data_IF_553216235628
#
_entry.id   IF_553216235628
#
_cell.length_a   1.000
_cell.length_b   1.000
_cell.length_c   1.000
_cell.angle_alpha   90.00
_cell.angle_beta   90.00
_cell.angle_gamma   90.00
#
_symmetry.space_group_name_H-M   'P 1'
#
loop_
_entity.id
_entity.type
_entity.pdbx_description
1 polymer ?
#
# COMPACT_ATOMS: atom_id res chain seq x y z
N UNK A 1 -2.45 8.68 23.93
CA UNK A 1 -2.91 7.28 23.36
C UNK A 1 -2.43 6.82 22.36
N UNK A 2 -1.14 6.35 22.48
CA UNK A 2 -0.33 5.63 21.81
C UNK A 2 -0.92 3.91 21.46
N UNK A 3 -2.18 3.83 20.32
CA UNK A 3 -2.46 2.39 19.74
C UNK A 3 -1.13 1.60 20.03
N UNK A 4 -0.11 0.96 20.76
CA UNK A 4 0.70 -0.58 20.85
C UNK A 4 0.16 -1.86 20.28
N UNK A 5 0.32 -1.85 19.07
CA UNK A 5 -0.57 -3.09 18.66
C UNK A 5 0.77 -4.47 19.06
N UNK A 6 0.67 -4.96 19.41
CA UNK A 6 2.02 -6.28 19.90
C UNK A 6 0.84 -7.72 19.99
N UNK A 7 1.83 -8.55 19.17
CA UNK A 7 1.69 -9.84 18.82
C UNK A 7 3.25 -10.62 18.71
N UNK A 8 2.85 -11.42 19.66
CA UNK A 8 4.27 -12.63 19.74
C UNK A 8 4.91 -12.96 18.37
N UNK A 9 3.56 -13.97 18.01
CA UNK A 9 4.00 -14.93 16.75
C UNK A 9 4.49 -13.94 15.80
N UNK A 10 4.01 -12.40 15.43
CA UNK A 10 4.70 -11.54 14.85
C UNK A 10 5.98 -11.08 14.93
N UNK A 11 6.25 -10.95 16.00
CA UNK A 11 7.51 -10.51 16.43
C UNK A 11 8.63 -12.09 16.26
N UNK A 12 7.93 -13.08 16.28
CA UNK A 12 9.11 -14.70 16.07
C UNK A 12 8.88 -14.19 14.47
N UNK A 13 8.16 -14.45 13.89
CA UNK A 13 8.02 -14.38 12.28
C UNK A 13 9.41 -13.13 11.74
N UNK A 14 9.18 -11.78 12.24
CA UNK A 14 9.93 -11.31 12.12
C UNK A 14 11.68 -11.26 12.73
N UNK A 15 11.05 -11.82 13.26
CA UNK A 15 13.26 -12.37 14.46
C UNK A 15 13.48 -13.55 13.22
N UNK A 16 13.05 -14.44 12.70
CA UNK A 16 12.77 -15.26 12.11
C UNK A 16 13.03 -14.71 10.10
N UNK A 17 12.88 -13.43 10.27
CA UNK A 17 13.27 -13.11 8.87
C UNK A 17 11.91 -13.42 7.70
N UNK A 18 10.76 -13.75 8.11
CA UNK A 18 9.32 -14.16 7.23
C UNK A 18 9.27 -13.40 6.21
N UNK A 19 9.34 -14.15 4.92
CA UNK A 19 9.68 -13.10 3.50
C UNK A 19 7.93 -12.41 3.69
N UNK A 20 6.94 -13.33 4.13
CA UNK A 20 5.69 -12.60 3.82
C UNK A 20 5.05 -11.70 5.01
N UNK A 21 5.75 -12.23 6.31
CA UNK A 21 5.23 -10.67 7.16
C UNK A 21 5.98 -9.58 6.29
N UNK A 22 7.65 -9.89 6.36
CA UNK A 22 8.26 -8.20 6.00
C UNK A 22 7.42 -7.59 4.94
N UNK A 23 7.27 -8.29 3.72
CA UNK A 23 6.42 -7.94 2.66
C UNK A 23 5.47 -7.46 3.21
N UNK A 24 3.99 -7.79 3.95
CA UNK A 24 3.09 -7.57 4.47
C UNK A 24 3.28 -6.09 5.14
N UNK A 25 4.26 -5.78 5.96
CA UNK A 25 4.47 -4.93 6.27
C UNK A 25 5.19 -3.91 5.92
N UNK A 26 6.42 -4.37 4.89
CA UNK A 26 6.88 -3.20 4.30
C UNK A 26 5.88 -2.43 3.34
N UNK A 27 4.47 -3.22 2.65
CA UNK A 27 3.21 -2.19 2.13
C UNK A 27 2.21 -1.91 2.98
N UNK A 28 2.72 -2.27 4.14
CA UNK A 28 1.82 -0.95 5.01
C UNK A 28 2.78 0.17 5.17
N UNK A 29 3.74 0.20 5.26
CA UNK A 29 4.88 1.18 5.56
C UNK A 29 4.92 1.65 3.95
N UNK A 30 4.02 1.71 2.51
CA UNK A 30 4.69 1.91 1.84
C UNK A 30 3.35 2.61 0.71
N UNK A 31 2.42 1.58 0.79
CA UNK A 31 1.11 1.90 0.17
C UNK A 31 -0.29 2.61 1.50
N UNK A 32 0.44 4.12 1.23
CA UNK A 32 -0.60 5.08 1.63
C UNK A 32 -0.21 6.55 1.31
N UNK A 33 -1.09 7.34 1.85
CA UNK A 33 -0.93 8.74 1.64
C UNK A 33 0.02 9.63 3.06
N UNK A 34 0.14 9.10 3.75
CA UNK A 34 0.39 9.57 5.16
C UNK A 34 1.48 10.54 5.26
N UNK A 35 2.30 11.59 5.28
CA UNK A 35 3.06 12.46 5.54
C UNK A 35 3.83 12.29 6.83
N UNK A 36 5.14 12.73 6.65
CA UNK A 36 5.68 12.74 7.87
C UNK A 36 6.55 14.32 8.43
N UNK A 37 6.03 15.25 9.72
CA UNK A 37 6.83 15.56 9.99
C UNK A 37 7.76 15.57 11.06
N UNK A 38 8.86 16.17 10.97
CA UNK A 38 9.89 16.18 12.57
C UNK A 38 9.75 17.51 13.16
N UNK A 39 8.96 16.67 14.82
CA UNK A 39 8.35 17.27 15.76
C UNK A 39 9.42 17.29 16.67
N UNK A 40 10.49 18.28 17.84
CA UNK A 40 10.98 17.93 18.71
C UNK A 40 12.12 16.76 18.59
N UNK A 41 12.37 16.49 17.35
CA UNK A 41 13.66 15.07 16.84
C UNK A 41 12.75 14.11 16.39
N UNK A 42 11.46 14.15 16.69
CA UNK A 42 10.68 12.52 16.22
C UNK A 42 9.53 12.97 15.16
N UNK A 43 9.44 11.78 14.48
CA UNK A 43 9.29 11.44 13.22
C UNK A 43 7.19 11.58 13.65
N UNK A 44 6.81 12.67 13.62
CA UNK A 44 4.92 12.15 13.43
C UNK A 44 4.21 12.55 11.97
N UNK A 45 3.48 11.38 12.62
CA UNK A 45 2.73 10.68 11.27
C UNK A 45 1.45 11.87 10.78
N UNK A 46 1.39 12.46 9.58
CA UNK A 46 0.13 13.19 9.33
C UNK A 46 -0.78 12.77 8.56
N UNK A 47 -2.10 12.33 8.74
CA UNK A 47 -3.02 11.59 7.64
C UNK A 47 -4.42 12.00 7.72
N UNK A 48 -4.73 11.81 6.04
CA UNK A 48 -6.35 12.23 5.74
C UNK A 48 -6.79 11.63 6.57
N UNK A 49 -6.90 10.19 6.99
CA UNK A 49 -8.12 9.26 7.51
C UNK A 49 -7.47 8.97 8.61
N UNK A 50 -7.84 8.70 9.88
CA UNK A 50 -7.39 7.47 11.22
C UNK A 50 -7.24 6.30 10.68
N UNK A 51 -7.57 5.70 9.57
CA UNK A 51 -7.33 4.04 9.37
C UNK A 51 -6.13 4.48 8.47
N UNK A 52 -5.76 4.89 8.44
CA UNK A 52 -4.23 5.12 7.61
C UNK A 52 -3.01 5.18 8.56
N UNK A 53 -3.57 6.54 9.36
CA UNK A 53 -2.49 6.83 10.51
C UNK A 53 -2.25 5.77 11.39
N UNK A 54 -3.53 4.83 11.69
CA UNK A 54 -3.28 3.42 12.51
C UNK A 54 -3.01 2.45 11.64
N UNK A 55 -2.45 2.61 10.48
CA UNK A 55 -1.63 1.09 9.77
C UNK A 55 -0.08 1.49 9.84
N UNK A 56 -0.38 2.90 9.51
CA UNK A 56 1.53 2.95 9.77
C UNK A 56 2.22 3.34 10.65
N UNK A 57 1.43 3.81 11.91
CA UNK A 57 1.92 3.54 13.12
C UNK A 57 2.27 2.43 13.79
N UNK A 58 1.17 1.07 13.37
CA UNK A 58 0.86 -0.20 13.69
C UNK A 58 2.56 -0.53 13.17
N UNK A 59 2.45 -0.40 11.66
CA UNK A 59 4.07 -0.75 11.26
C UNK A 59 5.01 -0.38 11.65
N UNK A 60 5.20 0.78 11.84
CA UNK A 60 6.10 1.52 12.91
C UNK A 60 6.60 0.91 14.22
N UNK A 61 5.58 -0.02 14.89
CA UNK A 61 5.36 -0.28 16.05
C UNK A 61 6.21 -2.14 15.74
N UNK A 62 6.27 -2.86 14.97
CA UNK A 62 6.67 -4.12 14.61
C UNK A 62 8.44 -3.61 13.66
N UNK A 63 8.73 -2.40 13.59
CA UNK A 63 9.88 -1.84 13.55
C UNK A 63 9.84 -1.64 12.15
N UNK A 64 8.58 -1.28 10.97
CA UNK A 64 8.72 -1.12 9.59
C UNK A 64 7.90 0.50 9.52
N UNK A 65 8.85 1.09 9.80
CA UNK A 65 8.68 2.87 9.57
C UNK A 65 8.93 3.54 8.50
N UNK A 66 7.64 4.28 8.29
CA UNK A 66 7.65 5.09 7.53
C UNK A 66 8.58 6.51 7.21
N UNK A 67 9.93 7.06 6.61
CA UNK A 67 10.50 7.73 7.09
C UNK A 67 9.93 9.24 7.04
N UNK A 68 9.61 8.98 5.22
CA UNK A 68 9.38 9.97 4.46
C UNK A 68 9.15 9.98 3.37
N UNK A 69 8.61 10.41 2.16
CA UNK A 69 8.46 10.91 0.75
C UNK A 69 8.31 12.03 0.13
N UNK A 70 9.28 11.79 -1.14
CA UNK A 70 9.40 13.22 -2.36
C UNK A 70 8.37 12.97 -3.18
N UNK A 71 8.14 13.39 -4.40
CA UNK A 71 7.70 13.05 -5.52
C UNK A 71 7.74 11.82 -6.51
N UNK A 72 9.29 11.50 -6.09
CA UNK A 72 9.36 10.05 -6.93
C UNK A 72 10.20 8.86 -5.78
N UNK A 73 10.35 9.20 -4.79
CA UNK A 73 10.68 8.20 -3.80
C UNK A 73 10.12 8.08 -2.23
N UNK A 74 10.12 7.10 -1.94
CA UNK A 74 9.85 6.61 -0.53
C UNK A 74 10.90 5.94 0.56
N UNK A 75 11.25 6.55 1.69
CA UNK A 75 12.01 6.08 2.77
C UNK A 75 11.46 5.16 3.72
N UNK A 76 11.81 3.93 3.81
CA UNK A 76 11.16 3.54 4.86
C UNK A 76 12.31 2.75 5.76
N UNK A 77 12.15 2.38 7.06
CA UNK A 77 13.47 1.96 8.01
C UNK A 77 12.48 0.27 8.35
N UNK A 78 12.95 -0.61 7.59
CA UNK A 78 13.13 -2.06 8.16
C UNK A 78 13.68 -2.49 9.41
N UNK A 79 13.80 -3.95 10.16
CA UNK A 79 14.01 -4.02 10.97
C UNK A 79 15.22 -4.00 11.25
N UNK A 80 15.74 -4.72 9.56
CA UNK A 80 17.49 -5.03 9.73
C UNK A 80 18.36 -3.62 8.83
N UNK A 81 17.55 -2.92 8.17
CA UNK A 81 18.08 -1.62 7.35
C UNK A 81 16.90 -0.71 7.08
N UNK A 82 17.61 0.24 6.68
CA UNK A 82 16.73 1.67 5.68
C UNK A 82 16.66 1.14 4.71
N UNK A 83 15.60 1.43 3.27
CA UNK A 83 15.23 1.07 2.23
C UNK A 83 14.52 2.35 2.03
N UNK A 84 15.59 2.92 0.48
CA UNK A 84 14.72 3.56 -0.40
C UNK A 84 13.97 3.74 -1.70
N UNK A 85 12.98 3.57 -1.91
CA UNK A 85 12.36 3.28 -3.35
C UNK A 85 11.92 4.15 -4.34
N UNK A 86 12.24 3.93 -5.61
CA UNK A 86 11.50 4.75 -6.96
C UNK A 86 9.97 4.37 -6.79
N UNK A 87 9.30 5.46 -6.55
CA UNK A 87 8.02 5.52 -6.79
C UNK A 87 7.80 5.84 -8.55
N UNK A 88 7.11 5.09 -8.71
CA UNK A 88 6.90 5.22 -10.37
C UNK A 88 5.66 5.56 -10.65
N UNK A 89 3.89 5.08 -9.58
CA UNK A 89 3.37 5.62 -9.75
C UNK A 89 2.05 5.37 -8.62
N UNK A 90 1.36 6.65 -8.24
CA UNK A 90 0.74 6.76 -6.99
C UNK A 90 -0.97 6.26 -7.63
N UNK A 91 -1.57 5.53 -7.03
CA UNK A 91 -3.28 5.43 -7.64
C UNK A 91 -4.03 5.60 -6.60
N UNK A 92 -4.16 6.85 -6.32
CA UNK A 92 -5.23 7.37 -4.85
C UNK A 92 -5.96 6.32 -4.37
N UNK A 93 -6.83 6.30 -3.40
CA UNK A 93 -8.08 5.33 -3.12
C UNK A 93 -9.46 6.77 -4.22
N UNK A 94 -10.24 5.93 -4.36
CA UNK A 94 -11.22 6.35 -5.14
C UNK A 94 -12.67 5.27 -4.25
N UNK A 95 -13.43 6.29 -4.12
CA UNK A 95 -14.69 5.29 -3.56
C UNK A 95 -15.28 4.39 -5.05
N UNK A 96 -15.19 4.80 -6.18
CA UNK A 96 -15.86 3.60 -6.90
C UNK A 96 -14.72 2.47 -7.53
N UNK A 97 -13.26 2.63 -6.88
CA UNK A 97 -12.69 1.74 -6.80
C UNK A 97 -12.44 0.88 -5.50
N UNK A 98 -12.52 1.22 -4.65
CA UNK A 98 -12.23 1.03 -3.08
C UNK A 98 -11.34 0.40 -2.62
N UNK A 99 -9.80 1.17 -3.28
CA UNK A 99 -8.86 0.30 -3.41
C UNK A 99 -7.68 1.74 -3.29
N UNK A 100 -6.57 1.49 -2.74
CA UNK A 100 -5.27 2.42 -3.06
C UNK A 100 -4.07 1.75 -3.84
N UNK A 101 -3.43 1.91 -4.32
CA UNK A 101 -2.10 1.32 -5.21
C UNK A 101 -1.02 2.14 -5.18
N UNK A 102 0.47 1.54 -5.09
CA UNK A 102 1.71 2.47 -5.37
C UNK A 102 2.60 1.33 -6.29
N UNK A 103 2.86 2.26 -7.35
CA UNK A 103 3.84 0.64 -8.08
C UNK A 103 5.15 1.59 -7.72
N UNK A 104 6.26 0.77 -7.35
CA UNK A 104 7.59 1.12 -6.88
C UNK A 104 8.43 0.28 -7.77
N UNK A 105 9.80 0.81 -7.87
CA UNK A 105 10.28 -0.11 -8.34
C UNK A 105 12.26 0.15 -7.05
N UNK A 106 12.07 -1.56 -7.35
CA UNK A 106 12.84 -2.33 -5.66
C UNK A 106 13.95 -3.12 -6.90
N UNK A 107 14.99 -2.06 -6.67
CA UNK A 107 16.66 -2.62 -7.75
C UNK A 107 16.17 -2.50 -9.39
N UNK A 108 16.01 -4.11 -9.59
CA UNK A 108 15.40 -4.84 -10.61
C UNK A 108 14.06 -4.95 -11.03
N UNK A 109 13.41 -4.69 -9.74
CA UNK A 109 11.81 -5.26 -10.18
C UNK A 109 11.07 -4.22 -10.03
N UNK A 110 9.57 -4.54 -10.55
CA UNK A 110 8.76 -3.16 -10.45
C UNK A 110 7.63 -3.90 -9.57
N UNK A 111 7.32 -3.66 -8.48
CA UNK A 111 6.26 -3.91 -7.80
C UNK A 111 5.24 -3.02 -7.45
N UNK A 112 4.30 -3.67 -7.50
CA UNK A 112 2.64 -3.04 -7.52
C UNK A 112 2.10 -3.56 -6.10
N UNK A 113 2.04 -2.78 -5.07
CA UNK A 113 1.72 -2.98 -3.87
C UNK A 113 0.13 -2.48 -3.90
N UNK A 114 -1.11 -3.42 -3.23
CA UNK A 114 -2.43 -2.43 -3.55
C UNK A 114 -2.75 -3.42 -2.14
N UNK A 115 -3.62 -2.37 -1.36
CA UNK A 115 -4.79 -2.64 -0.16
C UNK A 115 -6.21 -1.94 -0.40
N UNK A 116 -6.96 -2.69 -0.04
CA UNK A 116 -8.47 -2.07 -0.65
C UNK A 116 -9.32 -2.88 0.40
N UNK A 117 -10.96 -3.16 -0.30
CA UNK A 117 -12.13 -3.80 0.08
C UNK A 117 -12.02 -5.38 -0.14
N UNK A 118 -11.81 -5.82 0.46
CA UNK A 118 -11.78 -7.40 0.08
C UNK A 118 -12.27 -7.99 -0.99
N UNK A 119 -13.56 -7.68 -1.07
CA UNK A 119 -14.38 -8.17 -2.42
C UNK A 119 -13.51 -7.22 -3.93
N UNK A 120 -12.83 -6.28 -3.90
CA UNK A 120 -12.27 -5.39 -5.03
C UNK A 120 -10.82 -5.99 -5.17
N UNK A 121 -10.04 -6.76 -4.12
CA UNK A 121 -8.86 -7.73 -4.13
C UNK A 121 -9.23 -8.88 -4.25
N UNK A 122 -9.94 -9.65 -3.56
CA UNK A 122 -10.11 -11.20 -4.28
C UNK A 122 -10.96 -10.92 -6.10
N UNK A 123 -11.46 -10.17 -6.63
CA UNK A 123 -11.79 -9.85 -7.85
C UNK A 123 -10.22 -10.10 -8.44
N UNK A 124 -9.18 -9.73 -8.19
CA UNK A 124 -8.30 -9.66 -8.96
C UNK A 124 -7.06 -10.40 -8.62
N UNK A 125 -6.84 -11.51 -7.36
CA UNK A 125 -6.08 -12.58 -7.58
C UNK A 125 -6.30 -13.28 -8.05
N UNK A 126 -4.51 -14.04 -8.04
CA UNK A 126 -4.11 -15.20 -8.83
C UNK A 126 -5.24 -16.62 -8.43
N UNK A 127 -5.92 -17.27 -9.44
CA UNK A 127 -6.66 -18.75 -8.98
C UNK A 127 -5.69 -19.24 -8.27
N UNK A 128 -4.23 -19.33 -8.02
CA UNK A 128 -3.39 -20.40 -7.58
C UNK A 128 -3.50 -19.94 -6.12
N UNK A 129 -4.37 -18.69 -5.64
CA UNK A 129 -3.99 -18.64 -4.48
C UNK A 129 -5.08 -18.34 -3.48
N UNK A 130 -6.07 -19.39 -3.85
CA UNK A 130 -7.07 -20.41 -3.14
C UNK A 130 -7.11 -20.50 -1.98
N UNK A 131 -6.18 -21.22 -1.71
CA UNK A 131 -6.11 -21.43 -0.20
C UNK A 131 -5.54 -20.77 0.74
N UNK A 132 -4.89 -19.81 0.74
CA UNK A 132 -4.59 -18.34 1.49
C UNK A 132 -5.94 -17.67 1.06
N UNK A 133 -6.25 -17.44 0.06
CA UNK A 133 -7.98 -16.90 0.39
C UNK A 133 -8.82 -17.52 1.27
N UNK A 134 -9.52 -18.90 1.16
CA UNK A 134 -9.81 -19.77 1.80
C UNK A 134 -9.94 -19.10 3.54
N UNK A 135 -8.67 -19.20 3.75
CA UNK A 135 -8.20 -19.26 5.22
C UNK A 135 -8.30 -17.72 5.88
N UNK A 136 -7.94 -16.53 4.37
CA UNK A 136 -8.38 -15.03 4.88
C UNK A 136 -9.71 -14.58 5.36
N UNK A 137 -10.14 -15.40 4.37
CA UNK A 137 -12.06 -15.22 4.30
C UNK A 137 -12.73 -15.92 5.71
N UNK A 138 -11.96 -16.98 6.55
CA UNK A 138 -12.33 -16.86 7.23
C UNK A 138 -11.90 -16.14 8.49
N UNK A 139 -11.16 -15.31 8.55
CA UNK A 139 -10.57 -14.33 9.62
C UNK A 139 -10.95 -12.99 9.52
N UNK A 140 -10.87 -12.73 7.85
CA UNK A 140 -11.95 -11.86 7.51
C UNK A 140 -13.27 -11.94 8.15
N UNK A 141 -14.28 -12.74 8.28
CA UNK A 141 -15.27 -12.57 8.64
C UNK A 141 -15.61 -12.78 9.63
N UNK A 142 -14.84 -13.45 10.27
CA UNK A 142 -14.52 -13.23 11.86
C UNK A 142 -14.03 -11.55 12.41
N UNK A 143 -13.50 -10.79 11.91
CA UNK A 143 -13.23 -9.92 11.93
C UNK A 143 -14.61 -8.94 11.87
N UNK A 144 -15.08 -9.37 10.68
CA UNK A 144 -16.31 -8.17 10.78
C UNK A 144 -17.16 -8.92 11.69
N UNK A 145 -17.59 -9.93 12.34
CA UNK A 145 -18.55 -10.13 13.58
C UNK A 145 -17.87 -9.53 14.23
N UNK A 146 -16.88 -9.30 15.03
CA UNK A 146 -15.94 -8.40 15.90
C UNK A 146 -16.16 -7.19 15.95
N UNK A 147 -16.73 -6.45 14.71
CA UNK A 147 -16.82 -5.26 14.02
C UNK A 147 -15.74 -4.44 14.30
N UNK A 148 -14.94 -4.98 13.87
CA UNK A 148 -13.62 -4.64 13.19
C UNK A 148 -13.52 -4.05 11.70
N UNK A 149 -13.13 -3.01 11.05
CA UNK A 149 -12.61 -2.59 9.75
C UNK A 149 -11.48 -3.36 9.19
N UNK A 150 -11.86 -4.03 8.10
CA UNK A 150 -11.13 -4.55 7.04
C UNK A 150 -10.26 -4.21 5.96
N UNK A 151 -9.49 -4.37 5.49
CA UNK A 151 -8.69 -4.94 4.44
C UNK A 151 -7.81 -5.88 4.05
N UNK A 152 -7.42 -5.86 2.66
CA UNK A 152 -6.90 -6.74 1.99
C UNK A 152 -5.77 -5.98 1.20
N UNK A 153 -5.02 -6.87 1.40
CA UNK A 153 -3.49 -6.65 1.17
C UNK A 153 -3.12 -7.48 -0.26
N UNK A 154 -2.72 -6.96 -1.01
CA UNK A 154 -1.84 -7.98 -2.22
C UNK A 154 -0.61 -7.11 -3.14
N UNK A 155 0.25 -7.69 -3.17
CA UNK A 155 1.20 -7.60 -4.27
C UNK A 155 1.69 -8.33 -5.59
N UNK A 156 1.82 -7.59 -6.24
CA UNK A 156 2.32 -7.96 -7.69
C UNK A 156 3.44 -7.71 -7.62
N UNK A 157 4.65 -8.57 -8.43
CA UNK A 157 5.73 -8.45 -9.17
C UNK A 157 4.94 -8.31 -10.81
N UNK A 158 5.83 -6.93 -11.81
CA UNK A 158 5.29 -6.69 -13.19
C UNK A 158 6.71 -6.61 -13.87
N UNK A 159 6.60 -7.39 -15.11
CA UNK A 159 8.13 -7.39 -15.96
C UNK A 159 8.04 -5.38 -16.79
N UNK A 160 9.28 -5.65 -16.97
CA UNK A 160 9.52 -4.15 -17.25
C UNK A 160 8.25 -3.85 -19.07
N UNK A 161 8.24 -4.88 -19.70
CA UNK A 161 7.24 -4.39 -20.59
C UNK A 161 5.72 -4.38 -20.50
N UNK A 162 5.42 -5.37 -18.82
CA UNK A 162 3.88 -5.07 -18.58
C UNK A 162 3.86 -3.71 -17.70
N UNK A 163 4.31 -2.84 -17.26
CA UNK A 163 4.49 -1.81 -16.75
C UNK A 163 4.47 -0.80 -17.72
N UNK A 164 5.88 -0.67 -18.60
CA UNK A 164 5.56 -0.16 -19.76
C UNK A 164 4.32 -0.10 -20.58
N UNK A 165 3.81 -1.01 -21.17
CA UNK A 165 2.65 -0.35 -21.53
C UNK A 165 1.32 -0.30 -20.86
N UNK A 166 1.49 -0.67 -19.52
CA UNK A 166 0.46 -0.07 -18.43
C UNK A 166 0.65 1.44 -18.84
N UNK A 167 1.91 1.94 -18.16
CA UNK A 167 2.53 3.56 -18.26
C UNK A 167 2.03 4.18 -19.60
N UNK A 168 2.46 3.80 -20.56
CA UNK A 168 1.75 4.38 -21.72
C UNK A 168 0.55 4.35 -22.07
N UNK A 169 -0.38 3.16 -21.56
CA UNK A 169 -1.69 3.70 -21.75
C UNK A 169 -2.47 4.48 -20.53
N UNK A 170 -1.71 4.67 -19.22
CA UNK A 170 -1.82 6.08 -18.69
C UNK A 170 -1.76 7.51 -18.88
N UNK A 171 -0.41 7.35 -19.42
CA UNK A 171 -0.21 8.86 -20.11
C UNK A 171 -1.20 8.69 -21.04
N UNK A 172 -1.76 7.78 -21.91
CA UNK A 172 -2.89 8.61 -23.12
C UNK A 172 -4.10 8.89 -22.29
N UNK A 173 -5.00 7.89 -21.65
CA UNK A 173 -5.94 8.43 -20.70
C UNK A 173 -5.65 9.37 -19.60
N UNK A 174 -4.72 10.12 -19.38
CA UNK A 174 -4.39 10.96 -18.63
C UNK A 174 -4.60 12.49 -19.64
N UNK A 175 -3.76 12.38 -20.48
CA UNK A 175 -3.88 13.18 -21.39
C UNK A 175 -5.41 13.66 -21.96
N UNK A 176 -6.01 12.91 -22.13
CA UNK A 176 -7.18 12.97 -22.69
C UNK A 176 -8.20 13.55 -21.79
N UNK A 177 -8.24 13.51 -20.68
CA UNK A 177 -9.20 13.53 -19.35
C UNK A 177 -8.86 15.33 -19.35
N UNK A 178 -7.28 15.52 -19.39
CA UNK A 178 -6.80 16.84 -18.98
C UNK A 178 -7.31 18.03 -20.24
N UNK A 179 -6.84 17.27 -21.32
CA UNK A 179 -7.50 18.19 -22.46
C UNK A 179 -9.15 18.12 -22.62
N UNK A 180 -10.06 17.16 -22.57
CA UNK A 180 -11.29 17.23 -22.42
C UNK A 180 -11.70 18.39 -21.30
N UNK A 181 -10.84 18.81 -20.11
CA UNK A 181 -11.44 19.29 -19.01
C UNK A 181 -11.08 21.19 -19.67
N UNK A 182 -9.67 20.76 -20.40
CA UNK A 182 -9.67 22.47 -20.72
C UNK A 182 -10.29 22.80 -22.23
N UNK A 183 -10.76 21.99 -22.80
CA UNK A 183 -11.53 22.15 -24.18
C UNK A 183 -13.32 22.19 -24.03
N UNK A 184 -13.34 22.13 -22.64
CA UNK A 184 -15.17 22.17 -22.05
C UNK A 184 -15.92 22.83 -23.10
N UNK A 185 -16.80 21.73 -23.39
CA UNK A 185 -17.82 22.51 -24.10
C UNK A 185 -17.46 23.19 -25.45
N UNK A 186 -16.94 22.56 -26.25
CA UNK A 186 -17.52 23.86 -27.80
C UNK A 186 -19.82 23.50 -27.63
N UNK A 187 -19.92 24.69 -27.77
CA UNK A 187 -21.68 24.49 -27.77
C UNK A 187 -21.66 24.19 -29.40
N UNK A 188 -22.89 23.84 -29.74
CA UNK A 188 -23.00 22.97 -31.23
C UNK A 188 -22.54 23.51 -32.26
#
# INVERSE_FOLDING_TARGET
>A
DDFEWYDQKLMEAIKRNDPDVYEFFTLLSICHTVMTEVKDGKIVYQAQSPDENALVSASRTFGFAYLGRTQSSITVRLPAREETYEILHILDFDNDRKRMSVIIKRADKIILYCKGADSKIKERLDPSEKNIMTETDEHLNKFATDGLRTLCLAYKELNQSEYARWAEKLAKAKYVIQHFKLTGFSRL
#
